data_IF_647480854221
#
_entry.id   IF_647480854221
#
_cell.length_a   1.000
_cell.length_b   1.000
_cell.length_c   1.000
_cell.angle_alpha   90.00
_cell.angle_beta   90.00
_cell.angle_gamma   90.00
#
_symmetry.space_group_name_H-M   'P 1'
#
loop_
_entity.id
_entity.type
_entity.pdbx_description
1 polymer ?
#
# COMPACT_ATOMS: atom_id res chain seq x y z
N UNK A 1 -54.26 19.32 1.92
CA UNK A 1 -53.51 18.12 1.39
C UNK A 1 -52.25 18.64 1.06
N UNK A 2 -51.09 18.17 2.44
CA UNK A 2 -50.19 19.24 2.71
C UNK A 2 -48.95 17.84 2.22
N UNK A 3 -47.94 19.32 1.49
CA UNK A 3 -46.84 18.24 0.72
C UNK A 3 -45.74 18.32 2.09
N UNK A 4 -45.55 17.26 2.49
CA UNK A 4 -44.16 16.78 3.24
C UNK A 4 -42.87 17.07 3.32
N UNK A 5 -42.76 18.25 4.35
CA UNK A 5 -41.84 18.86 4.60
C UNK A 5 -39.94 17.97 5.26
N UNK A 6 -40.26 17.20 4.45
CA UNK A 6 -39.57 15.32 5.57
C UNK A 6 -38.30 15.14 3.83
N UNK A 7 -37.02 16.10 3.74
CA UNK A 7 -36.31 16.07 3.36
C UNK A 7 -34.53 16.86 3.39
N UNK A 8 -35.07 17.79 3.28
CA UNK A 8 -34.18 18.93 3.48
C UNK A 8 -32.92 18.91 4.74
N UNK A 9 -33.75 17.91 5.85
CA UNK A 9 -32.19 18.06 7.13
C UNK A 9 -31.89 16.48 7.16
N UNK A 10 -31.88 15.92 6.32
CA UNK A 10 -31.06 14.94 6.23
C UNK A 10 -29.63 15.33 5.53
N UNK A 11 -29.47 16.57 4.46
CA UNK A 11 -28.27 17.05 3.75
C UNK A 11 -27.50 17.96 4.52
N UNK A 12 -27.58 18.22 5.64
CA UNK A 12 -26.95 19.04 6.70
C UNK A 12 -26.34 18.97 7.64
N UNK A 13 -26.02 17.59 7.39
CA UNK A 13 -24.81 16.73 8.50
C UNK A 13 -23.16 16.30 7.95
N UNK A 14 -23.15 16.43 6.54
CA UNK A 14 -22.23 16.09 5.78
C UNK A 14 -21.03 17.68 5.83
N UNK A 15 -21.39 18.54 6.42
CA UNK A 15 -20.56 19.51 6.22
C UNK A 15 -19.23 19.89 7.21
N UNK A 16 -18.76 18.53 7.61
CA UNK A 16 -17.20 18.64 7.59
C UNK A 16 -16.32 17.95 6.23
N UNK A 17 -16.22 18.79 5.33
CA UNK A 17 -15.47 18.48 4.44
C UNK A 17 -14.15 17.23 5.23
N UNK A 18 -14.07 16.05 5.28
CA UNK A 18 -12.94 15.81 5.99
C UNK A 18 -11.53 16.21 4.45
N UNK A 19 -10.79 16.64 5.14
CA UNK A 19 -9.66 17.30 4.43
C UNK A 19 -9.13 15.66 4.06
N UNK A 20 -8.94 15.42 2.66
CA UNK A 20 -8.65 14.82 1.91
C UNK A 20 -7.22 13.85 2.11
N UNK A 21 -6.35 15.07 2.53
CA UNK A 21 -4.98 14.92 2.72
C UNK A 21 -4.83 15.22 4.34
N UNK A 22 -5.64 14.35 4.89
CA UNK A 22 -5.52 14.10 6.21
C UNK A 22 -4.32 13.40 6.86
N UNK A 23 -4.07 12.47 5.89
CA UNK A 23 -2.61 11.86 5.24
C UNK A 23 -2.27 11.78 4.01
N UNK A 24 -0.47 12.20 4.25
CA UNK A 24 0.38 12.73 2.73
C UNK A 24 1.28 11.83 2.90
N UNK A 25 2.06 11.23 1.93
CA UNK A 25 3.38 11.17 1.49
C UNK A 25 4.58 12.36 1.56
N UNK A 26 5.30 11.90 2.55
CA UNK A 26 6.85 13.03 2.68
C UNK A 26 7.81 12.25 2.16
N UNK A 27 8.18 12.99 0.62
CA UNK A 27 9.44 12.25 -0.07
C UNK A 27 10.29 13.23 0.07
N UNK A 28 11.89 12.86 0.50
CA UNK A 28 12.40 13.55 0.35
C UNK A 28 13.66 13.51 -0.38
N UNK A 29 14.51 14.15 -1.26
CA UNK A 29 15.23 14.37 -2.76
C UNK A 29 16.45 15.23 -2.24
N UNK A 30 17.64 14.80 -3.05
CA UNK A 30 18.71 15.61 -3.15
C UNK A 30 18.39 16.65 -3.79
N UNK A 31 18.89 17.76 -3.50
CA UNK A 31 18.92 19.11 -3.56
C UNK A 31 18.77 19.84 -5.29
N UNK A 32 17.71 19.83 -5.84
CA UNK A 32 17.20 19.93 -7.14
C UNK A 32 16.61 19.41 -8.05
N UNK A 33 16.51 17.64 -7.40
CA UNK A 33 15.95 16.81 -7.70
C UNK A 33 14.50 16.74 -7.75
N UNK A 34 13.86 17.81 -6.74
CA UNK A 34 11.94 17.79 -7.09
C UNK A 34 11.43 17.89 -8.08
N UNK A 35 11.94 19.16 -8.81
CA UNK A 35 11.02 19.26 -9.87
C UNK A 35 11.27 18.29 -10.79
N UNK A 36 12.25 17.27 -10.97
CA UNK A 36 12.26 16.11 -11.71
C UNK A 36 11.33 14.90 -11.18
N UNK A 37 11.29 14.74 -9.71
CA UNK A 37 10.40 13.58 -9.17
C UNK A 37 9.03 13.88 -9.72
N UNK A 38 8.67 15.62 -9.41
CA UNK A 38 7.07 15.87 -9.24
C UNK A 38 6.82 15.31 -11.25
N UNK A 39 7.91 15.89 -11.84
CA UNK A 39 7.55 15.52 -13.71
C UNK A 39 7.43 13.52 -13.76
N UNK A 40 8.21 13.16 -13.54
CA UNK A 40 8.54 11.55 -13.26
C UNK A 40 6.64 11.34 -12.31
N UNK A 41 6.19 11.94 -11.33
CA UNK A 41 4.89 11.28 -10.39
C UNK A 41 3.85 11.74 -11.18
N UNK A 42 3.53 13.11 -11.55
CA UNK A 42 2.70 14.14 -12.21
C UNK A 42 1.85 12.89 -12.98
N UNK A 43 2.45 12.64 -13.98
CA UNK A 43 2.11 11.70 -15.27
C UNK A 43 0.72 10.31 -14.96
N UNK A 44 1.68 9.65 -13.06
CA UNK A 44 1.03 9.04 -12.28
C UNK A 44 -0.13 9.02 -11.72
N UNK A 45 -0.23 10.23 -11.13
CA UNK A 45 -1.06 11.06 -9.99
C UNK A 45 -1.67 11.85 -10.29
N UNK A 46 -2.09 12.76 -11.86
CA UNK A 46 -2.94 14.13 -11.63
C UNK A 46 -4.33 13.81 -12.12
N UNK A 47 -4.59 12.66 -11.94
CA UNK A 47 -6.20 12.54 -11.90
C UNK A 47 -6.67 12.34 -10.59
N UNK A 48 -5.38 12.17 -9.84
CA UNK A 48 -5.76 11.27 -8.48
C UNK A 48 -5.49 12.85 -7.80
N UNK A 49 -4.51 13.49 -7.67
CA UNK A 49 -3.95 14.36 -7.37
C UNK A 49 -3.51 15.75 -7.84
N UNK A 50 -4.15 16.60 -8.34
CA UNK A 50 -3.89 16.90 -9.58
C UNK A 50 -3.25 18.33 -9.25
N UNK A 51 -3.55 18.81 -7.90
CA UNK A 51 -2.56 19.80 -7.64
C UNK A 51 -1.27 19.80 -6.76
N UNK A 52 -0.86 18.19 -6.63
CA UNK A 52 0.09 17.42 -6.08
C UNK A 52 0.15 17.85 -4.44
N UNK A 53 -0.86 18.18 -3.84
CA UNK A 53 -0.74 18.45 -2.49
C UNK A 53 -0.40 16.79 -1.49
N UNK A 54 -0.81 15.80 -1.95
CA UNK A 54 -0.73 14.33 -1.22
C UNK A 54 0.96 13.89 -1.08
N UNK A 55 1.76 14.46 -2.76
CA UNK A 55 2.79 13.90 -2.66
C UNK A 55 3.79 15.23 -1.87
N UNK A 56 3.86 15.08 -0.78
CA UNK A 56 4.82 16.56 -0.21
C UNK A 56 6.88 16.61 -0.63
N UNK A 57 6.85 16.53 -1.89
CA UNK A 57 8.50 16.66 -2.11
C UNK A 57 9.43 17.89 -1.30
N UNK A 58 10.26 17.30 -0.36
CA UNK A 58 11.05 18.63 -0.05
C UNK A 58 12.73 17.85 -0.89
N UNK A 59 13.49 19.18 0.03
CA UNK A 59 15.34 18.72 -1.17
C UNK A 59 16.02 18.57 0.28
N UNK A 60 16.91 18.10 0.25
CA UNK A 60 17.99 18.24 1.31
C UNK A 60 19.44 17.70 0.53
N UNK A 61 20.27 17.49 1.68
CA UNK A 61 21.47 17.15 1.37
C UNK A 61 21.91 15.57 1.88
N UNK A 62 20.39 15.15 1.45
CA UNK A 62 20.68 13.51 1.66
C UNK A 62 21.65 12.43 0.88
N UNK A 63 22.44 11.79 1.64
CA UNK A 63 23.43 11.05 1.08
C UNK A 63 22.42 9.43 1.18
N UNK A 64 21.92 9.15 -0.21
CA UNK A 64 21.17 7.48 -0.06
C UNK A 64 21.87 6.76 1.14
N UNK A 65 21.21 5.98 1.66
CA UNK A 65 21.89 5.19 2.70
C UNK A 65 22.30 4.02 1.56
N UNK A 66 24.27 3.91 1.99
CA UNK A 66 24.99 3.05 1.03
C UNK A 66 24.89 1.47 1.92
N UNK A 67 23.91 1.27 2.43
CA UNK A 67 24.24 0.17 3.22
C UNK A 67 24.06 -1.40 2.51
N UNK A 68 23.69 -1.35 0.99
CA UNK A 68 22.96 -2.47 0.18
C UNK A 68 23.50 -2.32 -1.00
N UNK A 69 24.39 -2.03 -1.32
CA UNK A 69 25.00 -1.94 -2.89
C UNK A 69 25.00 -3.86 -3.13
N UNK A 70 25.43 -4.27 -1.99
CA UNK A 70 26.29 -5.49 -1.79
C UNK A 70 25.02 -7.12 -2.15
N UNK A 71 23.47 -6.52 -1.62
CA UNK A 71 22.76 -7.74 -1.69
C UNK A 71 22.37 -7.73 -3.32
N UNK A 72 22.35 -6.70 -4.28
CA UNK A 72 21.61 -6.99 -5.63
C UNK A 72 22.52 -7.51 -6.10
N UNK A 73 23.88 -7.71 -6.52
CA UNK A 73 24.84 -8.71 -6.76
C UNK A 73 24.79 -10.00 -7.38
N UNK A 74 24.24 -10.52 -6.01
CA UNK A 74 24.16 -12.22 -5.81
C UNK A 74 22.91 -12.54 -6.86
N UNK A 75 23.48 -13.61 -7.83
CA UNK A 75 22.88 -14.95 -8.42
C UNK A 75 21.96 -15.28 -7.26
N UNK A 76 21.07 -14.78 -6.49
CA UNK A 76 20.35 -15.36 -6.14
C UNK A 76 19.66 -16.47 -6.44
N UNK A 77 19.65 -17.62 -6.42
CA UNK A 77 18.76 -19.16 -6.69
C UNK A 77 18.10 -19.12 -5.39
N UNK A 78 16.97 -19.34 -5.54
CA UNK A 78 16.07 -19.76 -4.40
C UNK A 78 15.82 -18.59 -3.29
N UNK A 79 15.75 -17.56 -2.92
CA UNK A 79 15.38 -16.62 -1.94
C UNK A 79 14.15 -17.15 -0.66
N UNK A 80 13.92 -16.88 0.48
CA UNK A 80 13.31 -17.62 1.18
C UNK A 80 11.80 -16.20 1.34
N UNK A 81 12.67 -15.16 1.26
CA UNK A 81 11.93 -13.82 1.18
C UNK A 81 12.91 -12.81 0.40
N UNK A 82 11.40 -12.09 -0.21
CA UNK A 82 12.54 -10.94 -1.14
C UNK A 82 12.60 -9.61 0.21
N UNK A 83 13.90 -8.75 0.08
CA UNK A 83 14.09 -7.48 0.48
C UNK A 83 13.68 -6.93 -0.36
N UNK A 84 12.74 -5.58 1.01
CA UNK A 84 11.67 -4.83 0.14
C UNK A 84 11.83 -3.37 0.88
N UNK A 85 12.04 -1.96 0.13
CA UNK A 85 10.90 -0.86 0.99
C UNK A 85 10.18 -1.67 1.51
N UNK A 86 9.81 -0.88 2.96
CA UNK A 86 8.19 -1.27 4.21
C UNK A 86 7.22 -0.58 3.16
N UNK A 87 7.46 0.65 2.43
CA UNK A 87 6.61 1.47 1.86
C UNK A 87 6.30 1.17 0.24
N UNK A 88 5.09 0.63 -0.24
CA UNK A 88 5.19 0.95 -1.47
C UNK A 88 3.25 2.44 -1.88
N UNK A 89 3.71 2.62 -3.29
CA UNK A 89 2.03 3.90 -3.75
C UNK A 89 1.99 2.54 -5.17
N UNK A 90 0.32 2.14 -4.58
CA UNK A 90 -0.49 1.11 -5.34
C UNK A 90 -1.59 2.29 -6.15
N UNK A 91 -1.87 2.26 -7.53
CA UNK A 91 -2.33 2.43 -8.13
C UNK A 91 -3.78 1.68 -8.85
N UNK A 92 -5.04 2.02 -8.26
CA UNK A 92 -6.28 1.09 -8.66
C UNK A 92 -6.99 2.19 -9.65
N UNK A 93 -7.03 1.80 -10.87
CA UNK A 93 -7.34 2.61 -11.42
C UNK A 93 -8.66 1.70 -12.59
N UNK A 94 -9.32 2.43 -12.75
CA UNK A 94 -10.43 1.90 -13.66
C UNK A 94 -10.25 1.37 -15.27
N UNK A 95 -10.50 0.58 -15.80
CA UNK A 95 -10.04 0.54 -16.96
C UNK A 95 -10.79 1.44 -18.35
N UNK A 96 -11.55 1.69 -17.82
CA UNK A 96 -12.30 2.95 -18.69
C UNK A 96 -11.80 4.19 -17.94
N UNK A 97 -10.80 4.28 -17.03
CA UNK A 97 -10.56 5.65 -16.78
C UNK A 97 -9.73 6.31 -17.54
N UNK A 98 -9.21 7.50 -17.63
CA UNK A 98 -8.51 8.43 -17.97
C UNK A 98 -7.23 8.00 -18.09
N UNK A 99 -6.92 7.21 -17.54
CA UNK A 99 -5.20 6.57 -17.31
C UNK A 99 -5.72 5.06 -16.94
N UNK A 100 -5.61 4.12 -17.92
CA UNK A 100 -5.62 2.61 -17.24
C UNK A 100 -4.91 2.32 -16.72
N UNK A 101 -4.60 0.93 -16.35
CA UNK A 101 -3.17 0.43 -15.24
C UNK A 101 -2.14 -0.13 -16.73
N UNK A 102 -2.86 -0.77 -17.81
CA UNK A 102 -2.12 -0.56 -19.03
C UNK A 102 -1.35 0.55 -19.09
N UNK A 103 -1.58 1.63 -18.97
CA UNK A 103 -0.31 2.85 -19.40
C UNK A 103 0.25 3.11 -18.65
N UNK A 104 -0.16 3.03 -17.86
CA UNK A 104 0.84 3.12 -16.51
C UNK A 104 2.05 2.00 -16.35
N UNK A 105 1.46 0.65 -16.83
CA UNK A 105 2.69 -0.35 -16.98
C UNK A 105 3.45 0.13 -17.99
N UNK A 106 3.10 0.76 -19.38
CA UNK A 106 3.94 1.18 -20.32
C UNK A 106 4.90 2.36 -19.72
N UNK A 107 4.81 3.67 -18.64
CA UNK A 107 5.36 4.15 -18.59
C UNK A 107 6.52 3.28 -17.55
N UNK A 108 6.36 2.02 -16.57
CA UNK A 108 7.08 1.58 -15.61
C UNK A 108 8.27 0.67 -16.61
N UNK A 109 7.80 0.55 -18.07
CA UNK A 109 8.85 0.22 -18.82
C UNK A 109 9.74 1.09 -19.03
N UNK A 110 9.64 2.52 -18.83
CA UNK A 110 10.83 3.58 -19.31
C UNK A 110 11.65 4.17 -18.13
N UNK A 111 12.77 4.56 -18.45
CA UNK A 111 13.40 5.23 -17.75
C UNK A 111 12.78 6.41 -16.73
N UNK A 112 12.84 7.03 -15.67
CA UNK A 112 13.90 6.21 -14.84
C UNK A 112 13.41 4.66 -14.03
N UNK A 113 11.98 4.37 -14.02
CA UNK A 113 11.68 3.25 -13.46
C UNK A 113 12.30 2.27 -13.88
N UNK A 114 12.71 1.62 -12.66
CA UNK A 114 13.41 -0.32 -12.77
C UNK A 114 12.37 -0.89 -12.02
N UNK A 115 12.43 -2.03 -12.93
CA UNK A 115 11.74 -3.30 -12.42
C UNK A 115 12.38 -3.53 -10.97
N UNK A 116 11.75 -4.11 -9.93
CA UNK A 116 12.08 -4.78 -8.30
C UNK A 116 11.51 -5.94 -8.41
N UNK A 117 10.46 -6.08 -8.27
CA UNK A 117 10.04 -7.72 -8.30
C UNK A 117 8.56 -7.67 -8.41
N UNK A 118 7.99 -9.27 -8.36
CA UNK A 118 6.72 -9.93 -8.41
C UNK A 118 6.10 -10.44 -7.53
N UNK A 119 4.88 -10.65 -7.32
CA UNK A 119 4.27 -10.83 -6.19
C UNK A 119 3.01 -12.01 -7.24
N UNK A 120 3.45 -13.59 -7.22
CA UNK A 120 2.78 -14.17 -7.90
C UNK A 120 1.55 -15.08 -6.75
N UNK A 121 0.17 -15.25 -7.35
CA UNK A 121 -0.35 -15.86 -6.31
C UNK A 121 -0.87 -16.98 -7.29
N UNK A 122 -0.62 -17.97 -6.83
CA UNK A 122 -1.54 -19.35 -7.77
C UNK A 122 -2.29 -19.90 -7.23
N UNK A 123 -3.07 -20.87 -8.33
CA UNK A 123 -4.38 -21.08 -8.00
C UNK A 123 -4.15 -23.06 -7.59
N UNK A 124 -4.03 -22.81 -6.40
CA UNK A 124 -3.74 -24.43 -6.14
C UNK A 124 -4.03 -25.26 -6.53
N UNK A 125 -5.35 -25.37 -7.41
CA UNK A 125 -6.04 -26.49 -8.31
C UNK A 125 -5.87 -26.43 -10.04
N UNK A 126 -5.03 -25.29 -10.11
CA UNK A 126 -4.07 -25.57 -11.42
C UNK A 126 -2.95 -24.45 -11.12
N UNK A 127 -1.65 -25.14 -10.43
CA UNK A 127 -0.33 -24.31 -10.48
C UNK A 127 0.31 -23.85 -11.47
N UNK A 128 -0.35 -23.88 -12.39
CA UNK A 128 0.58 -23.69 -14.04
C UNK A 128 -0.39 -22.47 -14.49
N UNK A 129 -0.95 -21.77 -13.70
CA UNK A 129 -1.91 -20.80 -13.77
C UNK A 129 -1.66 -19.88 -12.60
N UNK A 130 -1.14 -18.74 -12.88
CA UNK A 130 -0.97 -17.61 -12.04
C UNK A 130 -2.49 -16.42 -12.17
N UNK A 131 -3.15 -17.09 -10.62
CA UNK A 131 -3.96 -16.58 -10.49
C UNK A 131 -4.29 -14.59 -10.51
N UNK A 132 -3.11 -14.23 -9.79
CA UNK A 132 -2.62 -13.08 -9.46
C UNK A 132 -1.20 -12.43 -9.93
N UNK A 133 -1.10 -11.42 -10.37
CA UNK A 133 0.56 -11.26 -10.48
C UNK A 133 0.40 -9.51 -10.26
N UNK A 134 1.41 -9.13 -9.37
CA UNK A 134 1.55 -7.55 -8.99
C UNK A 134 2.98 -7.19 -9.09
N UNK A 135 3.09 -6.16 -9.91
CA UNK A 135 4.25 -5.55 -10.22
C UNK A 135 5.08 -4.68 -9.36
N UNK A 136 6.38 -4.64 -9.08
CA UNK A 136 6.59 -3.39 -8.32
C UNK A 136 7.92 -2.93 -8.89
N UNK A 137 7.64 -1.64 -9.11
CA UNK A 137 8.93 -0.96 -9.28
C UNK A 137 9.25 0.12 -8.92
N UNK A 138 10.70 0.44 -8.89
CA UNK A 138 11.32 1.89 -8.45
C UNK A 138 11.62 3.36 -8.99
N UNK A 139 12.03 4.17 -8.86
CA UNK A 139 12.85 5.15 -9.24
C UNK A 139 14.08 5.25 -9.30
N UNK A 140 14.26 4.87 -7.64
CA UNK A 140 15.76 5.45 -6.79
C UNK A 140 15.62 4.42 -5.97
N UNK A 141 16.93 4.23 -5.03
CA UNK A 141 17.58 3.69 -4.07
C UNK A 141 16.40 4.01 -3.04
N UNK A 142 16.26 3.46 -1.76
CA UNK A 142 15.68 4.20 -0.41
C UNK A 142 14.60 5.20 -0.99
N UNK A 143 13.34 4.63 -2.44
CA UNK A 143 12.30 5.07 -2.31
C UNK A 143 11.12 4.42 -2.62
N UNK A 144 9.75 4.78 -2.11
CA UNK A 144 8.55 4.07 -1.92
C UNK A 144 8.76 2.65 -3.40
N UNK A 145 8.16 2.05 -3.15
CA UNK A 145 8.01 1.06 -4.59
C UNK A 145 6.70 1.62 -5.15
N UNK A 146 6.54 1.91 -6.44
CA UNK A 146 5.29 1.66 -7.27
C UNK A 146 4.27 0.31 -7.83
N UNK A 147 2.96 0.45 -7.90
CA UNK A 147 2.57 -1.04 -8.45
C UNK A 147 1.12 -0.15 -8.98
N UNK A 148 0.45 -1.12 -9.92
CA UNK A 148 -0.69 -0.41 -10.62
C UNK A 148 -1.43 -1.84 -10.78
N UNK A 149 -2.91 -1.41 -10.53
CA UNK A 149 -3.67 -3.07 -10.21
C UNK A 149 -4.78 -2.24 -11.49
N UNK A 150 -5.64 -3.19 -12.32
CA UNK A 150 -6.74 -2.78 -13.05
C UNK A 150 -7.88 -2.42 -11.59
N UNK A 151 -8.99 -1.82 -11.77
CA UNK A 151 -10.21 -1.96 -10.79
C UNK A 151 -11.70 -2.34 -12.34
N UNK A 152 -12.19 -3.14 -11.90
CA UNK A 152 -13.78 -3.09 -13.41
C UNK A 152 -14.93 -2.33 -12.52
N UNK A 153 -15.23 -2.21 -11.30
CA UNK A 153 -15.81 -1.82 -10.67
C UNK A 153 -15.79 -0.97 -9.16
N UNK A 154 -16.55 0.10 -8.97
CA UNK A 154 -16.14 0.54 -7.91
C UNK A 154 -15.29 2.28 -8.58
N UNK A 155 -14.80 3.01 -6.68
CA UNK A 155 -13.47 3.69 -7.03
C UNK A 155 -12.23 3.84 -7.38
N UNK A 156 -11.57 4.48 -7.91
CA UNK A 156 -10.28 4.56 -8.30
C UNK A 156 -9.67 5.00 -7.03
N UNK A 157 -8.59 3.78 -6.41
CA UNK A 157 -7.78 4.08 -5.44
C UNK A 157 -5.78 4.26 -5.43
N UNK A 158 -5.87 5.45 -4.59
CA UNK A 158 -4.44 5.17 -4.07
C UNK A 158 -4.46 4.95 -2.73
N UNK A 159 -3.48 3.61 -2.79
CA UNK A 159 -3.29 3.19 -1.71
C UNK A 159 -1.66 2.94 -0.89
N UNK A 160 -1.50 3.45 -0.46
CA UNK A 160 -0.38 3.40 0.53
C UNK A 160 -0.36 2.07 1.16
N UNK A 161 0.35 1.02 0.46
CA UNK A 161 1.11 -0.31 1.10
C UNK A 161 1.89 -0.14 2.13
N UNK A 162 2.41 -0.72 3.36
CA UNK A 162 3.10 -0.85 4.37
C UNK A 162 3.04 -2.08 4.44
N UNK A 163 4.22 -2.86 4.05
CA UNK A 163 4.51 -3.88 4.22
C UNK A 163 5.22 -4.40 5.57
N UNK A 164 4.74 -5.30 6.84
CA UNK A 164 5.04 -5.10 8.32
C UNK A 164 5.75 -6.65 8.75
N UNK A 165 6.16 -6.55 9.37
CA UNK A 165 6.63 -7.23 10.23
C UNK A 165 5.89 -8.02 11.67
N UNK A 166 5.63 -6.38 12.41
CA UNK A 166 4.70 -6.76 13.82
C UNK A 166 3.37 -6.55 13.43
N UNK A 167 2.49 -7.12 12.53
CA UNK A 167 1.42 -6.98 11.99
C UNK A 167 0.44 -6.45 13.48
N UNK A 168 0.04 -7.33 14.57
CA UNK A 168 -0.71 -7.02 15.51
C UNK A 168 -0.32 -5.69 16.22
N UNK A 169 1.20 -5.39 16.22
CA UNK A 169 1.59 -3.66 16.95
C UNK A 169 1.44 -2.84 16.06
N UNK A 170 1.98 -3.38 14.62
CA UNK A 170 1.85 -2.00 13.28
C UNK A 170 -0.18 -1.73 13.37
N UNK A 171 -1.00 -2.32 13.26
CA UNK A 171 -2.24 -2.56 13.48
C UNK A 171 -2.29 -1.72 14.56
N UNK A 172 -2.61 -1.77 15.87
CA UNK A 172 -2.87 -1.00 17.05
C UNK A 172 -1.90 0.52 16.53
N UNK A 173 -0.44 0.87 16.07
CA UNK A 173 -0.05 2.23 16.36
C UNK A 173 -0.93 3.06 15.10
N UNK A 174 -1.12 1.99 13.78
CA UNK A 174 -1.89 2.68 12.77
C UNK A 174 -3.26 3.07 13.34
N UNK A 175 -3.96 2.31 13.94
CA UNK A 175 -5.01 2.57 14.24
C UNK A 175 -5.42 3.97 15.38
N UNK A 176 -4.72 4.26 16.41
CA UNK A 176 -4.48 5.15 17.04
C UNK A 176 -4.08 7.13 16.24
N UNK A 177 -3.15 6.30 15.35
CA UNK A 177 -2.70 7.41 14.60
C UNK A 177 -3.43 7.85 13.52
N UNK A 178 -4.83 7.13 13.03
CA UNK A 178 -5.48 7.44 12.51
C UNK A 178 -6.86 7.86 12.81
N UNK A 179 -6.93 7.30 14.03
CA UNK A 179 -8.01 8.00 14.89
C UNK A 179 -9.08 6.78 14.10
N UNK A 180 -9.24 5.87 14.01
CA UNK A 180 -10.24 5.22 13.00
C UNK A 180 -9.95 3.76 13.22
N UNK A 181 -11.06 2.71 12.89
CA UNK A 181 -10.68 1.69 12.91
C UNK A 181 -10.48 0.76 11.47
N UNK A 182 -9.92 -0.53 11.57
CA UNK A 182 -9.54 -0.59 10.47
C UNK A 182 -10.53 -1.79 9.91
N UNK A 183 -10.53 -2.00 8.35
CA UNK A 183 -11.56 -2.67 7.92
C UNK A 183 -10.17 -3.93 7.19
N UNK A 184 -10.65 -5.44 8.10
CA UNK A 184 -9.57 -6.47 7.49
C UNK A 184 -10.85 -7.33 6.97
N UNK A 185 -10.00 -8.23 5.39
CA UNK A 185 -10.78 -8.96 4.82
C UNK A 185 -10.17 -10.67 5.22
N UNK A 186 -9.08 -10.41 5.64
CA UNK A 186 -8.12 -11.45 5.66
C UNK A 186 -7.17 -11.47 7.13
N UNK A 187 -6.37 -12.30 7.33
CA UNK A 187 -5.39 -12.17 8.82
C UNK A 187 -3.86 -11.76 7.49
N UNK A 188 -3.46 -11.13 8.33
CA UNK A 188 -1.67 -10.27 7.78
C UNK A 188 -2.33 -8.60 6.76
N UNK A 189 -3.53 -8.88 6.65
CA UNK A 189 -3.97 -7.44 5.98
C UNK A 189 -5.23 -6.86 6.76
N UNK A 190 -4.75 -5.16 6.63
CA UNK A 190 -5.99 -4.59 7.02
C UNK A 190 -5.59 -3.09 6.31
N UNK A 191 -6.90 -2.17 6.29
CA UNK A 191 -7.14 -1.16 5.36
C UNK A 191 -7.63 0.04 6.49
N UNK A 192 -6.75 1.04 6.22
CA UNK A 192 -6.95 1.93 7.25
C UNK A 192 -7.78 2.90 5.53
N UNK A 193 -9.18 3.74 5.65
CA UNK A 193 -10.32 4.27 5.10
C UNK A 193 -9.14 6.17 5.42
N UNK A 194 -8.77 6.83 4.30
CA UNK A 194 -8.50 8.17 4.89
C UNK A 194 -9.37 8.86 4.21
N UNK A 195 -9.50 8.75 2.84
CA UNK A 195 -10.31 9.88 2.07
C UNK A 195 -11.38 8.87 1.33
N UNK A 196 -12.81 8.68 1.89
CA UNK A 196 -13.76 8.72 0.13
C UNK A 196 -14.50 9.55 -0.05
N UNK A 197 -14.53 9.88 -1.77
CA UNK A 197 -15.38 10.63 -2.37
C UNK A 197 -15.99 10.01 -3.93
N UNK A 198 -17.24 10.26 -4.57
CA UNK A 198 -17.10 9.81 -5.90
C UNK A 198 -16.17 9.36 -7.05
N UNK A 199 -16.14 8.56 -7.00
CA UNK A 199 -14.44 8.28 -7.79
C UNK A 199 -13.30 7.76 -7.47
N UNK A 200 -13.01 8.26 -6.61
CA UNK A 200 -11.85 8.52 -5.26
C UNK A 200 -11.51 7.70 -4.09
N UNK A 201 -11.02 6.90 -3.65
CA UNK A 201 -10.49 6.35 -2.43
C UNK A 201 -9.21 6.95 -2.19
N UNK A 202 -8.72 7.56 -0.72
CA UNK A 202 -7.14 7.10 -0.40
C UNK A 202 -7.13 6.46 0.75
N UNK A 203 -6.53 5.46 0.66
CA UNK A 203 -5.92 4.11 1.36
C UNK A 203 -4.90 3.90 2.59
N UNK A 204 -4.53 3.78 3.65
CA UNK A 204 -3.10 3.34 3.99
C UNK A 204 -3.38 1.64 4.46
N UNK A 205 -2.73 0.86 3.72
CA UNK A 205 -2.99 -0.75 4.07
C UNK A 205 -1.62 -1.10 4.70
N UNK A 206 -1.84 -2.21 5.84
CA UNK A 206 -0.70 -2.67 5.90
C UNK A 206 -0.93 -4.53 5.53
N UNK A 207 0.19 -4.78 5.27
CA UNK A 207 -0.05 -5.87 4.78
C UNK A 207 0.93 -6.96 5.52
N UNK A 208 1.65 -8.24 5.87
CA UNK A 208 2.49 -9.20 6.73
C UNK A 208 2.65 -10.23 5.35
N UNK A 209 3.76 -10.54 5.25
CA UNK A 209 3.86 -11.77 4.15
C UNK A 209 5.02 -12.23 5.04
N UNK A 210 5.49 -13.43 4.80
CA UNK A 210 6.63 -14.04 4.99
C UNK A 210 7.63 -14.11 4.15
N UNK A 211 7.11 -14.04 2.75
CA UNK A 211 7.99 -13.61 1.70
C UNK A 211 8.97 -12.69 0.97
N UNK A 212 8.29 -11.19 2.27
CA UNK A 212 8.64 -10.20 1.81
C UNK A 212 9.02 -9.77 3.52
N UNK A 213 10.39 -9.43 3.25
CA UNK A 213 11.41 -8.74 4.32
C UNK A 213 11.54 -7.13 4.31
N UNK A 214 10.70 -6.30 4.60
CA UNK A 214 10.18 -5.21 4.66
C UNK A 214 11.75 -4.24 5.14
N UNK A 215 12.52 -3.61 4.80
CA UNK A 215 12.81 -2.41 5.20
C UNK A 215 12.51 -0.99 5.64
N UNK A 216 12.44 -0.34 6.76
CA UNK A 216 12.33 1.04 7.12
C UNK A 216 13.09 2.12 5.53
N UNK A 217 12.28 2.96 5.30
CA UNK A 217 12.99 4.10 4.02
C UNK A 217 13.05 4.91 4.74
N UNK A 218 14.45 5.74 4.44
CA UNK A 218 14.92 7.32 5.02
C UNK A 218 14.67 8.19 4.33
N UNK A 219 13.93 8.05 2.96
CA UNK A 219 13.81 9.62 2.10
C UNK A 219 12.36 9.79 2.50
N UNK A 220 11.37 8.77 2.97
CA UNK A 220 9.77 8.46 2.62
C UNK A 220 9.22 8.60 4.27
N UNK A 221 7.99 9.27 4.65
CA UNK A 221 7.39 8.83 5.50
C UNK A 221 6.18 9.90 5.10
N UNK A 222 5.20 8.94 6.05
CA UNK A 222 3.23 9.22 5.78
C UNK A 222 3.43 10.46 7.15
N UNK A 223 2.51 11.45 6.85
CA UNK A 223 2.46 12.39 7.85
C UNK A 223 0.83 12.45 7.95
N UNK A 224 0.86 12.75 8.82
CA UNK A 224 -0.96 12.31 9.69
C UNK A 224 -1.38 13.68 10.38
N UNK A 225 -2.10 14.18 10.01
CA UNK A 225 -3.00 15.10 10.80
C UNK A 225 -3.68 14.62 11.73
N UNK A 226 -3.33 15.49 13.05
CA UNK A 226 -3.51 14.35 14.49
C UNK A 226 -3.86 15.64 15.33
N UNK A 227 -5.31 15.24 16.16
CA UNK A 227 -5.62 15.95 17.35
C UNK A 227 -5.04 16.18 18.49
N UNK A 228 -4.21 15.51 19.07
CA UNK A 228 -3.31 15.72 20.39
C UNK A 228 -2.02 14.37 20.18
N UNK A 229 -1.11 15.08 19.88
CA UNK A 229 0.07 14.22 19.75
C UNK A 229 0.71 14.09 21.07
N UNK A 230 0.18 13.97 22.24
CA UNK A 230 0.56 13.50 23.74
C UNK A 230 -0.72 12.11 24.11
N UNK A 231 -1.79 12.72 23.58
CA UNK A 231 -2.75 11.44 23.68
C UNK A 231 -2.28 10.34 22.66
N UNK A 232 -1.56 10.60 21.88
CA UNK A 232 -0.82 9.49 20.57
C UNK A 232 0.77 9.15 21.58
N UNK A 233 1.26 9.29 22.16
CA UNK A 233 2.34 8.86 22.85
C UNK A 233 1.85 8.24 23.85
N UNK A 234 0.84 8.45 24.63
CA UNK A 234 0.43 7.84 25.68
C UNK A 234 -0.26 6.35 25.68
N UNK A 235 -0.62 6.00 24.34
CA UNK A 235 -1.54 5.36 23.84
C UNK A 235 -0.13 4.26 23.14
N UNK A 236 0.21 4.79 22.32
CA UNK A 236 0.98 4.35 21.74
C UNK A 236 2.39 3.99 22.45
N UNK A 237 2.93 4.39 23.67
CA UNK A 237 4.05 4.64 24.02
C UNK A 237 5.35 4.46 22.97
N UNK A 238 5.04 5.42 22.02
CA UNK A 238 6.34 6.02 20.93
C UNK A 238 6.78 6.76 21.35
N UNK A 239 8.52 7.00 21.27
CA UNK A 239 9.23 8.36 21.28
C UNK A 239 8.43 9.07 20.13
N UNK A 240 8.10 10.34 20.64
CA UNK A 240 7.84 11.28 20.04
C UNK A 240 9.11 12.21 19.78
N UNK A 241 9.82 12.91 18.32
CA UNK A 241 10.83 14.15 18.96
C UNK A 241 10.16 15.09 17.96
N UNK A 242 10.38 15.96 18.70
CA UNK A 242 9.90 17.08 18.16
C UNK A 242 10.48 17.91 16.77
N UNK A 243 9.53 18.40 15.62
CA UNK A 243 9.98 18.58 14.43
C UNK A 243 9.35 20.60 14.19
N UNK A 244 9.42 20.86 12.80
CA UNK A 244 9.58 22.35 12.92
C UNK A 244 8.22 22.56 12.74
N UNK A 245 7.80 23.55 13.55
CA UNK A 245 6.42 23.81 13.61
C UNK A 245 5.41 23.13 14.91
N UNK A 246 4.40 22.75 14.38
CA UNK A 246 2.88 21.92 15.38
C UNK A 246 3.58 20.51 14.70
N UNK A 247 4.76 20.13 14.30
CA UNK A 247 4.80 18.58 13.74
C UNK A 247 5.86 17.90 14.75
N UNK A 248 5.58 16.37 14.92
CA UNK A 248 6.61 15.74 15.67
C UNK A 248 6.91 14.79 14.60
N UNK A 249 8.01 13.72 15.22
CA UNK A 249 8.15 12.45 14.48
C UNK A 249 8.17 11.36 15.16
N UNK A 250 6.92 10.52 15.37
CA UNK A 250 7.19 9.15 15.57
C UNK A 250 7.57 8.08 14.89
N UNK A 251 8.01 7.07 15.88
CA UNK A 251 8.37 5.66 15.06
C UNK A 251 7.75 4.80 15.34
N UNK A 252 7.44 3.77 14.44
CA UNK A 252 6.22 2.75 14.49
C UNK A 252 7.06 1.69 14.60
N UNK A 253 6.47 0.31 15.15
CA UNK A 253 6.79 -0.46 15.83
C UNK A 253 7.66 -1.22 14.76
N UNK A 254 7.65 -0.96 13.36
CA UNK A 254 8.86 -1.78 12.48
C UNK A 254 10.19 -0.92 12.37
N UNK A 255 10.12 0.24 12.60
CA UNK A 255 11.34 1.23 12.53
C UNK A 255 10.77 2.25 11.56
N UNK A 256 9.52 2.67 10.79
CA UNK A 256 9.20 3.51 9.50
C UNK A 256 9.48 4.51 10.52
N UNK A 257 9.85 5.90 9.89
CA UNK A 257 9.47 7.61 10.73
C UNK A 257 8.08 7.70 10.42
N UNK A 258 7.37 8.21 11.11
CA UNK A 258 5.82 8.86 10.47
C UNK A 258 6.07 10.23 11.45
N UNK A 259 5.31 10.99 10.40
CA UNK A 259 5.39 12.72 10.68
C UNK A 259 3.95 12.87 11.18
N UNK A 260 3.63 13.57 12.60
CA UNK A 260 2.59 13.88 13.10
C UNK A 260 2.34 15.26 12.98
N UNK A 261 1.19 15.72 12.68
CA UNK A 261 1.04 17.43 12.33
C UNK A 261 -0.06 17.44 13.12
N UNK A 262 -0.05 18.26 14.47
CA UNK A 262 -0.87 18.37 15.06
C UNK A 262 -1.57 20.02 14.59
N UNK A 263 -2.80 19.56 14.71
CA UNK A 263 -3.90 20.55 14.35
C UNK A 263 -3.83 21.60 15.30
N UNK A 264 -4.50 22.93 15.14
CA UNK A 264 -4.69 23.90 16.38
C UNK A 264 -5.79 23.01 16.70
N UNK A 265 -6.25 23.07 17.77
CA UNK A 265 -7.61 23.05 18.52
C UNK A 265 -8.67 24.14 18.22
N UNK A 266 -9.71 23.88 17.18
CA UNK A 266 -10.61 24.87 17.24
C UNK A 266 -11.90 24.20 18.08
N UNK A 267 -11.41 24.96 19.71
CA UNK A 267 -12.55 25.16 20.46
C UNK A 267 -13.48 26.21 19.90
N UNK A 268 -14.66 25.21 19.40
CA UNK A 268 -15.88 25.95 19.03
C UNK A 268 -16.36 25.77 20.91
N UNK A 269 -16.54 27.16 21.20
CA UNK A 269 -16.67 28.16 22.22
C UNK A 269 -18.57 27.61 22.47
N UNK A 270 -18.53 25.83 22.64
CA UNK A 270 -20.09 25.97 22.98
C UNK A 270 -20.02 26.02 24.39
N UNK A 271 -21.06 27.42 25.13
CA UNK A 271 -20.94 26.84 26.72
C UNK A 271 -21.58 25.59 27.09
N UNK A 272 -21.34 24.89 28.11
CA UNK A 272 -21.39 23.60 28.80
C UNK A 272 -23.09 24.52 29.21
N UNK A 273 -24.07 23.26 28.73
CA UNK A 273 -25.21 23.16 29.46
C UNK A 273 -24.91 21.37 30.12
N UNK A 274 -24.94 20.78 31.14
CA UNK A 274 -25.46 20.07 31.90
C UNK A 274 -27.09 19.47 31.22
N UNK A 275 -27.31 18.27 30.45
CA UNK A 275 -28.40 17.63 31.07
C UNK A 275 -28.13 16.06 31.16
N UNK A 276 -29.36 15.93 32.15
CA UNK A 276 -29.15 14.50 32.59
C UNK A 276 -29.66 13.31 31.59
N UNK A 277 -29.09 12.43 32.02
CA UNK A 277 -29.41 10.71 31.87
C UNK A 277 -30.10 10.66 31.67
N UNK A 278 -30.49 9.67 30.76
CA UNK A 278 -31.83 8.91 30.77
C UNK A 278 -31.44 7.84 29.58
N UNK A 279 -31.48 6.45 29.75
CA UNK A 279 -30.95 5.45 29.14
C UNK A 279 -32.30 5.07 27.61
N UNK A 280 -32.07 4.68 26.61
CA UNK A 280 -32.44 3.60 26.13
C UNK A 280 -32.20 2.72 25.40
N UNK A 281 -32.33 1.15 25.26
CA UNK A 281 -31.35 0.28 24.63
C UNK A 281 -31.46 0.71 23.33
N UNK A 282 -30.56 0.64 22.18
CA UNK A 282 -30.28 0.59 20.75
C UNK A 282 -30.29 -1.14 20.29
N UNK A 283 -31.42 -1.45 19.53
CA UNK A 283 -31.13 -2.85 19.01
C UNK A 283 -30.07 -2.75 17.93
N UNK A 284 -29.24 -3.93 17.81
CA UNK A 284 -28.26 -3.78 16.10
C UNK A 284 -29.15 -3.31 15.16
N UNK A 285 -28.71 -3.43 14.10
CA UNK A 285 -28.54 -3.36 12.46
C UNK A 285 -27.79 -2.45 12.13
N UNK A 286 -26.63 -2.89 11.90
CA UNK A 286 -25.53 -2.69 11.03
C UNK A 286 -25.30 -3.24 9.89
N UNK A 287 -26.21 -2.68 8.69
CA UNK A 287 -25.88 -3.59 7.15
C UNK A 287 -24.19 -2.88 6.78
N UNK A 288 -23.87 -3.68 6.90
CA UNK A 288 -22.45 -3.71 6.05
C UNK A 288 -22.49 -3.21 4.32
N UNK A 289 -22.07 -1.79 4.24
CA UNK A 289 -21.85 -1.99 2.92
C UNK A 289 -20.78 -2.45 2.35
N UNK A 290 -21.17 -3.21 1.55
CA UNK A 290 -20.16 -4.19 0.91
C UNK A 290 -18.86 -3.44 -0.39
N UNK A 291 -17.74 -2.92 0.19
CA UNK A 291 -17.24 -1.97 -1.01
C UNK A 291 -16.28 -2.69 -1.66
N UNK A 292 -16.78 -2.47 -3.13
CA UNK A 292 -16.48 -3.77 -4.31
C UNK A 292 -14.91 -4.59 -4.40
N UNK A 293 -15.05 -5.60 -4.72
CA UNK A 293 -14.85 -6.84 -4.98
C UNK A 293 -13.49 -6.43 -5.99
N UNK A 294 -12.00 -6.23 -5.54
CA UNK A 294 -11.12 -6.39 -6.48
C UNK A 294 -10.15 -7.13 -6.50
N UNK A 295 -10.08 -7.75 -7.27
CA UNK A 295 -8.97 -9.31 -7.32
C UNK A 295 -7.52 -8.94 -7.19
N UNK A 296 -7.35 -7.99 -5.67
CA UNK A 296 -5.90 -8.59 -5.12
C UNK A 296 -5.67 -9.30 -4.54
N UNK A 297 -4.41 -9.58 -4.91
CA UNK A 297 -3.84 -10.90 -4.09
C UNK A 297 -3.97 -10.61 -2.40
N UNK A 298 -4.37 -9.71 -1.92
CA UNK A 298 -4.45 -9.85 -0.19
C UNK A 298 -5.99 -9.90 -0.16
N UNK A 299 -6.85 -9.56 -1.26
CA UNK A 299 -8.73 -9.92 -0.68
C UNK A 299 -8.89 -11.34 -1.50
N UNK A 300 -8.12 -12.47 -2.27
CA UNK A 300 -8.25 -13.63 -3.07
C UNK A 300 -7.50 -14.80 -1.88
N UNK A 301 -7.19 -14.84 -1.05
CA UNK A 301 -6.39 -15.90 -0.45
C UNK A 301 -7.16 -16.87 0.66
N UNK A 302 -7.33 -17.16 0.35
CA UNK A 302 -8.51 -18.61 1.10
C UNK A 302 -7.16 -19.73 1.31
N UNK A 303 -6.03 -19.55 2.29
CA UNK A 303 -5.39 -20.64 2.69
C UNK A 303 -4.36 -20.39 3.82
N UNK A 304 -4.61 -20.17 5.04
CA UNK A 304 -3.51 -20.08 6.13
C UNK A 304 -4.15 -21.06 7.35
N UNK A 305 -4.97 -22.37 6.92
CA UNK A 305 -5.04 -23.28 7.91
C UNK A 305 -3.56 -23.68 8.71
N UNK A 306 -3.79 -22.66 10.19
CA UNK A 306 -2.62 -23.21 10.87
C UNK A 306 -2.52 -24.85 11.22
N UNK A 307 -1.42 -25.62 10.94
CA UNK A 307 -0.91 -27.01 11.26
C UNK A 307 -0.53 -26.90 12.46
N UNK A 308 -0.24 -27.24 13.33
CA UNK A 308 0.86 -27.41 14.18
C UNK A 308 1.39 -28.99 14.13
N UNK A 309 2.57 -28.73 14.62
CA UNK A 309 3.84 -30.04 14.56
C UNK A 309 3.54 -31.29 13.77
N UNK A 310 4.73 -31.87 13.27
CA UNK A 310 4.81 -32.98 12.00
C UNK A 310 4.91 -34.25 12.89
N UNK A 311 3.87 -35.12 13.14
CA UNK A 311 4.54 -36.32 13.32
C UNK A 311 4.96 -37.34 12.22
N UNK A 312 6.04 -38.66 11.97
CA UNK A 312 6.96 -38.67 11.01
C UNK A 312 6.34 -39.97 10.44
N UNK A 313 6.85 -40.00 9.08
CA UNK A 313 6.62 -41.54 8.53
C UNK A 313 5.18 -42.29 7.81
N UNK A 314 5.61 -42.09 6.76
CA UNK A 314 6.06 -43.41 5.89
C UNK A 314 6.24 -43.30 4.20
N UNK A 315 7.10 -44.20 4.16
CA UNK A 315 7.46 -44.11 2.55
C UNK A 315 6.96 -45.14 1.75
N UNK A 316 6.08 -44.57 0.81
CA UNK A 316 6.16 -46.07 -0.41
C UNK A 316 6.48 -45.33 -1.65
N UNK A 317 7.29 -46.38 -2.79
CA UNK A 317 8.34 -46.31 -4.04
C UNK A 317 7.47 -46.68 -5.02
N UNK A 318 7.23 -45.77 -6.20
CA UNK A 318 6.61 -46.49 -7.25
C UNK A 318 7.01 -45.11 -8.10
N UNK A 319 7.56 -45.28 -9.17
CA UNK A 319 7.94 -46.22 -10.07
C UNK A 319 8.46 -45.80 -11.66
N UNK A 320 9.75 -45.97 -12.18
CA UNK A 320 9.63 -44.81 -13.33
C UNK A 320 9.40 -45.02 -14.43
N UNK A 321 8.48 -44.56 -15.13
CA UNK A 321 8.47 -44.89 -16.80
C UNK A 321 9.15 -43.54 -17.42
N UNK A 322 10.50 -44.44 -18.44
CA UNK A 322 11.24 -43.04 -19.37
C UNK A 322 10.37 -43.38 -20.67
N UNK A 323 9.95 -42.28 -21.60
CA UNK A 323 10.18 -42.32 -22.86
C UNK A 323 10.53 -41.24 -23.28
N UNK A 324 12.01 -41.27 -24.02
CA UNK A 324 12.57 -40.46 -25.08
C UNK A 324 12.13 -40.78 -26.22
N UNK A 325 12.23 -39.71 -27.03
CA UNK A 325 12.39 -39.63 -28.86
C UNK A 325 12.47 -38.14 -29.01
N UNK A 326 13.33 -37.41 -29.71
CA UNK A 326 14.10 -37.26 -30.65
C UNK A 326 13.31 -36.15 -31.77
N UNK A 327 13.70 -35.21 -32.17
CA UNK A 327 14.29 -34.21 -33.11
C UNK A 327 13.59 -33.95 -34.55
N UNK A 328 13.05 -32.88 -34.66
CA UNK A 328 13.39 -32.40 -36.30
C UNK A 328 13.64 -30.59 -35.90
N UNK A 329 14.73 -30.36 -36.60
CA UNK A 329 14.86 -28.85 -37.13
C UNK A 329 14.34 -28.42 -38.41
N UNK A 330 13.56 -27.01 -38.36
CA UNK A 330 13.42 -26.51 -39.27
C UNK A 330 14.34 -24.64 -39.46
N UNK A 331 15.31 -24.59 -39.59
CA UNK A 331 15.76 -23.19 -39.50
C UNK A 331 14.94 -22.31 -40.74
N UNK A 332 14.73 -21.03 -40.07
CA UNK A 332 13.93 -19.81 -40.61
C UNK A 332 15.01 -18.48 -40.17
N UNK A 333 15.13 -18.01 -41.27
CA UNK A 333 16.53 -16.66 -40.60
C UNK A 333 14.95 -15.77 -40.45
N UNK A 334 14.98 -15.43 -38.99
CA UNK A 334 14.91 -13.95 -38.40
C UNK A 334 15.49 -13.15 -37.96
N UNK A 335 15.84 -11.74 -38.81
CA UNK A 335 16.71 -11.16 -38.54
C UNK A 335 16.52 -10.02 -37.21
N UNK A 336 17.36 -10.46 -36.19
CA UNK A 336 16.56 -9.99 -34.71
C UNK A 336 16.57 -8.51 -34.81
N UNK A 337 15.96 -7.63 -33.88
CA UNK A 337 16.41 -6.33 -33.69
C UNK A 337 17.68 -5.82 -32.05
N UNK A 338 18.39 -5.35 -31.87
CA UNK A 338 19.39 -5.22 -31.26
C UNK A 338 18.95 -5.80 -29.81
N UNK A 339 19.98 -6.40 -29.15
CA UNK A 339 19.72 -6.83 -27.97
C UNK A 339 19.22 -6.09 -26.97
N UNK A 340 18.24 -6.33 -26.23
CA UNK A 340 17.90 -5.67 -24.86
C UNK A 340 18.59 -6.55 -23.99
N UNK A 341 19.79 -5.42 -23.00
CA UNK A 341 20.23 -5.56 -22.47
C UNK A 341 19.91 -7.00 -21.00
N UNK A 342 19.90 -8.17 -21.66
CA UNK A 342 19.19 -9.82 -20.77
C UNK A 342 20.34 -9.55 -19.31
N UNK A 343 19.68 -8.79 -18.39
CA UNK A 343 20.55 -8.81 -16.52
C UNK A 343 18.81 -8.64 -16.08
N UNK A 344 18.02 -8.35 -16.60
CA UNK A 344 16.68 -8.50 -15.27
C UNK A 344 16.69 -9.49 -14.66
N UNK A 345 17.00 -10.20 -13.54
CA UNK A 345 17.01 -11.12 -12.52
C UNK A 345 15.40 -11.02 -12.11
N UNK A 346 14.85 -11.66 -12.80
CA UNK A 346 13.36 -12.29 -12.22
C UNK A 346 13.11 -12.19 -10.42
N UNK A 347 13.09 -11.72 -9.48
CA UNK A 347 12.64 -11.97 -8.27
C UNK A 347 11.00 -12.40 -8.02
N UNK A 348 10.44 -13.57 -7.79
CA UNK A 348 9.14 -13.77 -8.00
C UNK A 348 8.82 -14.42 -6.71
N UNK A 349 7.81 -13.92 -5.86
CA UNK A 349 7.56 -14.21 -4.63
C UNK A 349 6.41 -14.96 -5.01
N UNK A 350 6.24 -15.96 -4.40
CA UNK A 350 5.28 -17.00 -4.55
C UNK A 350 4.29 -16.64 -3.37
N UNK A 351 3.44 -16.53 -3.10
CA UNK A 351 2.09 -16.52 -2.63
C UNK A 351 1.29 -18.05 -2.60
#
# INVERSE_FOLDING_TARGET
>A
MTVDKLDLRTYSNMSSAFDPFWCKLCITVPKGKRKLLKKILYPLTKWIDPSFEFFNIFESDIQPRNDDKLSRTSEQCEVESVRAPSISVMLFLSENGTMSSKDVQKLFLLPPWAYHHKVELYNVRSPERTAACQEFYEIADDMPLWSVCPVHYGNEHLRVLIYVRNFHQMVEFYRVITDSEMESSKPGFCIFQMCSQPGLDIQVALKYSKYIEPYPISTTRLSFKVKSVESIGAFTGCNLEPAEGNSFIATDPDGNKVQLYQIPNTESSIPTKSVKTRGDKFSEDIKSCRSSDSHDSGRCSDSEIWCSEPEPFRNESFGLNSRTEHVLQIRENCVMPPALNTKNKIKAVYL
#
